data_IF_330803339529
#
_entry.id   IF_330803339529
#
_cell.length_a   1.000
_cell.length_b   1.000
_cell.length_c   1.000
_cell.angle_alpha   90.00
_cell.angle_beta   90.00
_cell.angle_gamma   90.00
#
_symmetry.space_group_name_H-M   'P 1'
#
loop_
_entity.id
_entity.type
_entity.pdbx_description
1 polymer ?
#
# COMPACT_ATOMS: atom_id res chain seq x y z
N UNK A 1 -48.54 13.11 7.77
CA UNK A 1 -47.84 12.52 6.44
C UNK A 1 -45.76 12.82 6.70
N UNK A 2 -45.92 11.90 7.51
CA UNK A 2 -44.11 11.90 7.87
C UNK A 2 -42.77 12.11 6.58
N UNK A 3 -42.47 13.06 6.69
CA UNK A 3 -41.18 12.79 5.71
C UNK A 3 -40.25 11.94 5.94
N UNK A 4 -39.86 11.43 4.90
CA UNK A 4 -39.50 9.93 4.85
C UNK A 4 -37.83 10.68 4.49
N UNK A 5 -36.97 10.83 5.34
CA UNK A 5 -35.46 11.20 4.62
C UNK A 5 -34.92 10.08 4.51
N UNK A 6 -34.44 9.56 3.97
CA UNK A 6 -33.85 8.38 3.46
C UNK A 6 -32.31 8.68 2.82
N UNK A 7 -30.97 8.88 3.22
CA UNK A 7 -29.79 8.82 2.98
C UNK A 7 -29.27 7.46 2.98
N UNK A 8 -29.01 7.48 0.94
CA UNK A 8 -28.39 5.74 0.31
C UNK A 8 -27.12 6.66 0.08
N UNK A 9 -25.81 6.25 0.93
CA UNK A 9 -24.97 5.74 0.45
C UNK A 9 -24.54 5.00 -0.90
N UNK A 10 -24.39 4.74 -2.11
CA UNK A 10 -23.92 3.89 -2.90
C UNK A 10 -22.43 4.05 -3.52
N UNK A 11 -21.79 3.62 -3.21
CA UNK A 11 -20.47 3.41 -3.74
C UNK A 11 -20.08 2.47 -5.27
N UNK A 12 -20.18 3.13 -6.41
CA UNK A 12 -19.72 2.28 -7.29
C UNK A 12 -18.34 2.73 -7.89
N UNK A 13 -16.99 2.43 -8.34
CA UNK A 13 -15.93 2.11 -8.31
C UNK A 13 -15.65 3.68 -8.41
N UNK A 14 -14.80 4.18 -7.36
CA UNK A 14 -13.87 5.21 -7.28
C UNK A 14 -14.76 6.57 -6.99
N UNK A 15 -15.67 6.70 -7.43
CA UNK A 15 -17.09 7.81 -7.37
C UNK A 15 -17.96 7.69 -6.06
N UNK A 16 -17.91 9.17 -5.35
CA UNK A 16 -18.82 9.05 -4.21
C UNK A 16 -20.15 9.52 -4.83
N UNK A 17 -21.13 9.28 -4.66
CA UNK A 17 -22.24 10.22 -4.99
C UNK A 17 -23.36 10.63 -3.35
N UNK A 18 -23.53 11.73 -3.32
CA UNK A 18 -24.40 12.05 -2.23
C UNK A 18 -25.86 12.30 -3.17
N UNK A 19 -27.05 11.71 -3.37
CA UNK A 19 -28.17 12.04 -4.29
C UNK A 19 -28.83 12.27 -2.84
N UNK A 20 -29.45 13.56 -2.84
CA UNK A 20 -30.41 14.42 -2.18
C UNK A 20 -31.73 13.68 -2.57
N UNK A 21 -32.77 12.89 -2.01
CA UNK A 21 -34.12 12.51 -2.36
C UNK A 21 -35.31 13.87 -2.20
N UNK A 22 -35.83 14.46 -3.15
CA UNK A 22 -36.92 15.14 -3.19
C UNK A 22 -38.11 14.77 -3.72
N UNK A 23 -38.97 14.40 -3.05
CA UNK A 23 -40.21 13.95 -3.61
C UNK A 23 -41.25 14.98 -3.10
N UNK A 24 -41.91 15.14 -4.50
CA UNK A 24 -43.06 16.18 -3.90
C UNK A 24 -44.37 15.29 -5.04
N UNK A 25 -45.24 15.40 -4.42
CA UNK A 25 -46.55 14.68 -5.33
C UNK A 25 -47.17 14.58 -6.43
N UNK A 26 -46.01 15.15 -7.53
CA UNK A 26 -45.89 14.94 -9.23
C UNK A 26 -44.52 14.92 -9.85
N UNK A 27 -43.88 14.98 -9.06
CA UNK A 27 -42.37 14.96 -10.00
C UNK A 27 -41.42 14.47 -8.51
N UNK A 28 -40.59 13.43 -9.63
CA UNK A 28 -39.32 13.11 -8.95
C UNK A 28 -38.13 13.73 -9.44
N UNK A 29 -37.36 14.49 -8.49
CA UNK A 29 -36.29 14.77 -8.90
C UNK A 29 -34.90 14.32 -8.53
N UNK A 30 -34.10 13.69 -9.29
CA UNK A 30 -32.69 13.03 -8.41
C UNK A 30 -31.51 14.03 -8.66
N UNK A 31 -31.42 14.68 -8.03
CA UNK A 31 -29.73 15.69 -7.60
C UNK A 31 -29.19 14.43 -7.67
N UNK A 32 -27.92 14.64 -8.18
CA UNK A 32 -26.35 14.00 -7.49
C UNK A 32 -25.73 14.74 -8.14
N UNK A 33 -24.99 15.49 -6.78
CA UNK A 33 -23.60 15.94 -6.74
C UNK A 33 -22.24 15.27 -6.61
N UNK A 34 -21.50 15.37 -8.04
CA UNK A 34 -20.45 14.85 -8.58
C UNK A 34 -19.33 15.44 -7.59
N UNK A 35 -19.41 14.55 -6.20
CA UNK A 35 -17.98 14.84 -5.54
C UNK A 35 -16.99 14.17 -6.02
N UNK A 36 -15.72 14.83 -6.72
CA UNK A 36 -14.78 13.69 -7.05
C UNK A 36 -13.74 13.98 -5.73
N UNK A 37 -14.18 12.90 -5.43
CA UNK A 37 -12.89 12.61 -4.00
C UNK A 37 -11.81 11.59 -4.90
N UNK A 38 -10.53 12.27 -4.92
CA UNK A 38 -9.51 11.95 -5.71
C UNK A 38 -9.20 10.74 -4.68
N UNK A 39 -9.55 9.50 -4.58
CA UNK A 39 -9.12 7.99 -3.98
C UNK A 39 -7.53 8.23 -4.88
N UNK A 40 -6.53 7.90 -3.55
CA UNK A 40 -5.26 7.47 -3.98
C UNK A 40 -5.40 6.15 -4.07
N UNK A 41 -5.12 5.95 -5.81
CA UNK A 41 -4.70 4.96 -6.39
C UNK A 41 -3.17 4.55 -5.93
N UNK A 42 -3.30 2.83 -6.52
CA UNK A 42 -1.99 2.11 -6.48
C UNK A 42 -1.44 2.38 -7.78
N UNK A 43 -0.17 2.94 -7.54
CA UNK A 43 0.80 3.03 -8.65
C UNK A 43 1.54 2.21 -8.63
N UNK A 44 2.15 1.62 -9.92
CA UNK A 44 3.52 0.82 -10.04
C UNK A 44 4.84 1.35 -10.52
N UNK A 45 5.79 1.94 -9.40
CA UNK A 45 6.95 2.30 -9.60
C UNK A 45 7.96 1.69 -9.93
N UNK A 46 9.49 2.63 -10.27
CA UNK A 46 10.33 1.81 -11.06
C UNK A 46 11.22 1.82 -9.33
N UNK A 47 11.78 0.17 -9.10
CA UNK A 47 12.95 0.10 -8.30
C UNK A 47 13.61 -0.79 -8.73
N UNK A 48 14.77 -1.30 -7.62
CA UNK A 48 16.09 -2.26 -8.12
C UNK A 48 16.01 -3.48 -7.52
N UNK A 49 16.02 -4.85 -7.77
CA UNK A 49 16.51 -5.62 -7.57
C UNK A 49 17.77 -5.84 -6.39
N UNK A 50 17.98 -6.15 -5.60
CA UNK A 50 18.99 -5.82 -4.40
C UNK A 50 18.67 -7.39 -4.16
N UNK A 51 18.30 -8.52 -4.39
CA UNK A 51 18.19 -10.02 -4.58
C UNK A 51 17.34 -10.43 -4.65
N UNK A 52 16.88 -11.69 -4.91
CA UNK A 52 15.58 -12.83 -4.98
C UNK A 52 15.12 -12.11 -6.28
N UNK A 53 14.07 -12.16 -7.16
CA UNK A 53 12.72 -12.12 -8.23
C UNK A 53 11.66 -11.36 -7.64
N UNK A 54 11.44 -9.94 -7.75
CA UNK A 54 10.50 -9.33 -7.88
C UNK A 54 10.23 -8.85 -9.61
N UNK A 55 8.90 -9.21 -9.47
CA UNK A 55 8.21 -8.38 -10.87
C UNK A 55 7.17 -7.15 -11.05
N UNK A 56 7.06 -6.98 -9.90
CA UNK A 56 6.53 -5.50 -9.71
C UNK A 56 6.01 -5.07 -8.68
N UNK A 57 6.32 -3.77 -8.15
CA UNK A 57 6.48 -2.84 -6.87
C UNK A 57 5.00 -1.79 -6.86
N UNK A 58 3.86 -1.96 -6.48
CA UNK A 58 3.06 -0.66 -6.98
C UNK A 58 2.83 0.01 -4.60
N UNK A 59 2.66 1.35 -4.88
CA UNK A 59 2.42 2.12 -3.82
C UNK A 59 1.21 3.20 -3.44
N UNK A 60 0.95 2.70 -2.74
CA UNK A 60 -0.53 4.26 -2.49
C UNK A 60 -0.28 4.91 -1.43
N UNK A 61 -0.13 6.31 -0.93
CA UNK A 61 -0.79 6.74 -2.26
C UNK A 61 0.69 7.04 -2.77
N UNK A 62 0.18 7.08 -4.18
CA UNK A 62 2.09 7.64 -4.86
C UNK A 62 1.63 8.56 -5.94
N UNK A 63 1.10 10.00 -6.22
CA UNK A 63 0.86 10.65 -7.29
C UNK A 63 1.72 10.78 -8.39
N UNK A 64 3.07 10.89 -8.04
CA UNK A 64 4.67 11.25 -8.69
C UNK A 64 5.24 10.37 -7.98
N UNK A 65 6.58 9.76 -9.10
CA UNK A 65 7.37 9.25 -8.31
C UNK A 65 8.93 10.08 -8.75
N UNK A 66 9.39 9.97 -7.03
CA UNK A 66 9.78 9.37 -6.48
C UNK A 66 8.49 9.68 -5.22
N UNK A 67 7.47 8.84 -5.08
CA UNK A 67 6.72 8.53 -3.89
C UNK A 67 6.77 9.87 -3.29
N UNK A 68 6.30 10.57 -2.98
CA UNK A 68 5.95 11.58 -1.38
C UNK A 68 5.13 10.62 -0.70
N UNK A 69 5.70 10.14 0.64
CA UNK A 69 4.79 10.15 1.69
C UNK A 69 4.61 11.41 2.93
N UNK A 70 3.50 11.51 3.26
CA UNK A 70 3.62 12.56 4.52
C UNK A 70 3.62 11.61 5.69
N UNK A 71 3.46 12.24 7.05
CA UNK A 71 3.96 11.89 8.24
C UNK A 71 2.74 11.64 8.64
N UNK A 72 2.04 10.84 9.70
CA UNK A 72 0.61 10.56 9.96
C UNK A 72 -0.24 9.62 9.00
N UNK A 73 0.38 9.93 7.73
CA UNK A 73 -0.53 8.52 6.89
C UNK A 73 0.22 7.41 6.79
N UNK A 74 -0.76 6.85 6.08
CA UNK A 74 -0.39 5.30 5.98
C UNK A 74 -0.23 5.03 4.68
N UNK A 75 1.01 4.66 4.27
CA UNK A 75 1.21 4.01 3.26
C UNK A 75 0.85 2.49 2.96
N UNK A 76 0.59 2.39 1.73
CA UNK A 76 0.27 0.29 1.55
C UNK A 76 1.27 0.31 0.24
N UNK A 77 1.70 -1.09 0.38
CA UNK A 77 2.88 -1.58 -0.54
C UNK A 77 2.27 -2.41 -1.25
N UNK A 78 2.69 -3.05 -2.12
CA UNK A 78 2.78 -4.14 -3.11
C UNK A 78 3.53 -4.78 -3.89
N UNK A 79 3.99 -5.96 -3.64
CA UNK A 79 4.93 -6.35 -4.29
C UNK A 79 4.78 -7.97 -4.92
N UNK A 80 4.77 -7.75 -6.04
CA UNK A 80 4.35 -9.01 -7.13
C UNK A 80 5.88 -9.65 -7.18
N UNK A 81 6.11 -10.78 -6.90
CA UNK A 81 7.37 -11.89 -6.50
C UNK A 81 7.25 -13.08 -6.90
N UNK A 82 7.93 -13.37 -7.48
CA UNK A 82 8.05 -15.45 -7.42
C UNK A 82 8.87 -15.95 -6.48
N UNK A 83 7.70 -16.94 -5.93
CA UNK A 83 8.63 -17.98 -4.70
C UNK A 83 9.85 -19.06 -5.61
N UNK A 84 11.30 -18.35 -5.20
CA UNK A 84 12.35 -18.72 -5.57
C UNK A 84 12.67 -20.38 -4.56
N UNK A 85 12.17 -20.35 -3.93
CA UNK A 85 12.32 -21.71 -2.40
C UNK A 85 10.57 -21.63 -2.07
N UNK A 86 11.23 -23.04 -1.18
CA UNK A 86 9.80 -23.14 0.01
C UNK A 86 10.28 -23.14 1.29
N UNK A 87 9.24 -22.06 2.12
CA UNK A 87 9.62 -21.41 3.21
C UNK A 87 8.21 -21.52 3.80
N UNK A 88 8.05 -22.32 4.96
CA UNK A 88 7.34 -22.57 6.06
C UNK A 88 7.26 -20.89 6.66
N UNK A 89 8.40 -20.26 7.09
CA UNK A 89 8.10 -19.09 7.54
C UNK A 89 8.85 -17.45 6.93
N UNK A 90 8.49 -16.67 7.21
CA UNK A 90 9.21 -15.01 5.89
C UNK A 90 9.34 -14.05 6.66
N UNK A 91 10.61 -13.77 6.96
CA UNK A 91 10.94 -12.42 7.75
C UNK A 91 11.15 -11.24 7.15
N UNK A 92 10.03 -10.43 7.09
CA UNK A 92 9.89 -9.16 6.68
C UNK A 92 10.98 -8.20 7.03
N UNK A 93 12.22 -7.57 6.58
CA UNK A 93 12.43 -6.43 7.17
C UNK A 93 12.52 -5.15 6.18
N UNK A 94 12.26 -4.10 6.53
CA UNK A 94 12.00 -2.56 5.93
C UNK A 94 12.57 -1.56 6.71
N UNK A 95 13.69 -1.06 5.66
CA UNK A 95 14.75 0.19 6.31
C UNK A 95 14.81 1.04 5.49
N UNK A 96 15.29 2.52 5.92
CA UNK A 96 15.58 3.57 5.18
C UNK A 96 17.35 3.47 5.02
N UNK A 97 17.54 3.85 4.09
CA UNK A 97 18.87 4.11 3.49
C UNK A 97 19.14 5.40 3.34
N UNK A 98 20.30 5.59 4.13
CA UNK A 98 20.67 7.36 4.74
C UNK A 98 22.55 7.21 4.20
N UNK A 99 22.57 7.84 3.11
CA UNK A 99 23.79 8.20 3.10
C UNK A 99 24.79 6.62 2.84
N UNK A 100 24.10 5.82 1.78
CA UNK A 100 24.88 4.63 1.06
C UNK A 100 25.34 3.52 2.16
N UNK A 101 25.48 4.42 3.43
CA UNK A 101 26.05 3.24 4.32
C UNK A 101 25.09 3.25 5.65
N UNK A 102 24.28 4.22 6.40
CA UNK A 102 23.65 3.96 7.46
C UNK A 102 22.16 3.37 7.15
N UNK A 103 21.42 2.46 7.45
CA UNK A 103 20.23 1.79 7.45
C UNK A 103 19.51 1.86 8.54
N UNK A 104 18.66 3.08 8.40
CA UNK A 104 17.63 3.30 9.62
C UNK A 104 16.61 1.97 9.33
N UNK A 105 16.61 0.76 10.59
CA UNK A 105 15.58 -0.30 10.21
C UNK A 105 14.11 0.15 11.21
N UNK A 106 13.21 -0.17 10.13
CA UNK A 106 11.96 0.46 10.99
C UNK A 106 11.53 -1.18 12.23
N UNK A 107 11.41 -0.89 13.48
CA UNK A 107 11.57 -1.44 14.33
C UNK A 107 10.01 -2.54 14.50
N UNK A 108 8.78 -1.82 13.82
CA UNK A 108 7.84 -2.45 13.64
C UNK A 108 7.34 -3.45 12.81
N UNK A 109 8.37 -3.66 12.02
CA UNK A 109 7.91 -4.74 11.16
C UNK A 109 8.02 -6.08 11.74
N UNK A 110 6.87 -6.68 11.78
CA UNK A 110 6.63 -8.22 12.23
C UNK A 110 7.55 -9.44 11.62
N UNK A 111 8.32 -10.16 11.99
CA UNK A 111 8.96 -10.94 11.77
C UNK A 111 8.52 -12.69 11.41
N UNK A 112 7.25 -12.54 11.30
CA UNK A 112 6.33 -13.92 10.63
C UNK A 112 5.28 -13.27 9.21
N UNK A 113 5.24 -12.87 8.54
CA UNK A 113 5.02 -12.14 7.16
C UNK A 113 3.84 -12.91 6.75
N UNK A 114 3.76 -14.34 7.04
CA UNK A 114 3.09 -15.08 6.64
C UNK A 114 1.47 -15.04 7.07
N UNK A 115 1.25 -14.01 8.02
CA UNK A 115 -0.21 -13.90 8.77
C UNK A 115 -0.31 -12.12 8.27
N UNK A 116 -1.23 -12.14 7.67
CA UNK A 116 -1.85 -10.64 7.57
C UNK A 116 -1.14 -9.71 6.41
N UNK A 117 -0.14 -10.24 5.70
CA UNK A 117 0.34 -9.50 4.55
C UNK A 117 -0.02 -10.26 3.12
N UNK A 118 -1.01 -10.41 3.18
CA UNK A 118 -1.47 -11.40 1.32
C UNK A 118 -0.77 -12.58 1.08
N UNK A 119 0.23 -12.96 1.85
CA UNK A 119 1.11 -14.29 1.82
C UNK A 119 0.24 -15.19 2.51
N UNK A 120 0.03 -16.80 1.93
CA UNK A 120 -0.03 -17.60 3.00
C UNK A 120 0.90 -18.47 2.80
N UNK A 121 1.47 -19.15 4.39
CA UNK A 121 2.39 -19.62 3.89
C UNK A 121 1.67 -21.60 4.43
N UNK A 122 2.65 -22.28 4.04
CA UNK A 122 4.33 -22.55 3.48
C UNK A 122 3.90 -21.87 2.14
N UNK A 123 5.31 -21.20 1.91
CA UNK A 123 5.52 -20.53 0.43
C UNK A 123 6.02 -21.87 -0.51
N UNK A 124 5.72 -22.02 -1.60
CA UNK A 124 5.73 -22.97 -2.40
C UNK A 124 6.59 -21.78 -3.61
N UNK A 125 7.76 -22.83 -3.82
CA UNK A 125 8.65 -22.91 -4.79
C UNK A 125 7.90 -22.96 -6.60
N UNK A 126 8.41 -21.91 -7.18
CA UNK A 126 7.60 -21.41 -8.44
C UNK A 126 6.36 -20.71 -8.36
N UNK A 127 6.03 -20.44 -7.78
CA UNK A 127 4.54 -20.02 -7.25
C UNK A 127 4.61 -18.27 -7.39
N UNK A 128 3.47 -17.81 -7.91
CA UNK A 128 3.24 -16.00 -7.74
C UNK A 128 2.64 -15.38 -6.76
N UNK A 129 3.24 -14.87 -5.85
CA UNK A 129 2.72 -14.09 -4.65
C UNK A 129 2.57 -12.77 -4.74
N UNK A 130 1.58 -12.08 -4.08
CA UNK A 130 1.30 -10.72 -3.71
C UNK A 130 1.82 -10.37 -2.13
N UNK A 131 2.85 -9.50 -1.92
CA UNK A 131 2.99 -9.28 -0.27
C UNK A 131 2.29 -7.66 -0.38
N UNK A 132 1.65 -7.89 0.46
CA UNK A 132 0.77 -6.34 1.03
C UNK A 132 1.10 -5.59 2.20
N UNK A 133 1.32 -4.34 2.48
CA UNK A 133 1.88 -4.53 3.83
C UNK A 133 1.33 -3.18 3.89
N UNK A 134 0.60 -2.21 5.06
CA UNK A 134 0.10 -0.98 5.27
C UNK A 134 1.67 -0.28 6.55
N UNK A 135 2.60 0.27 6.09
CA UNK A 135 3.18 1.02 7.04
C UNK A 135 2.40 2.17 7.29
N UNK A 136 2.56 2.25 8.74
CA UNK A 136 2.15 3.48 9.37
C UNK A 136 3.09 4.55 9.53
N UNK A 137 3.02 5.74 9.06
CA UNK A 137 4.57 6.50 8.85
C UNK A 137 4.31 7.67 10.01
N UNK A 138 5.62 7.31 11.43
CA UNK A 138 4.77 7.92 12.64
C UNK A 138 5.70 9.63 12.08
N UNK A 139 5.07 10.31 13.09
CA UNK A 139 5.26 12.16 13.36
C UNK A 139 6.85 11.92 13.66
N UNK A 140 7.17 10.80 14.38
CA UNK A 140 8.33 11.17 15.15
C UNK A 140 9.98 10.50 14.10
N UNK A 141 9.06 10.21 12.33
CA UNK A 141 10.12 10.04 11.47
C UNK A 141 11.05 11.41 10.95
N UNK A 142 12.14 11.41 10.77
CA UNK A 142 12.91 12.36 10.24
C UNK A 142 12.00 12.54 8.35
N UNK A 143 12.28 14.02 8.19
CA UNK A 143 11.75 14.23 6.93
C UNK A 143 13.05 14.32 5.77
N UNK A 144 13.15 13.27 5.26
CA UNK A 144 14.20 12.89 4.38
C UNK A 144 13.81 12.09 2.83
N UNK A 145 15.00 12.65 1.87
CA UNK A 145 15.06 12.15 0.70
C UNK A 145 15.65 10.54 0.85
N UNK A 146 15.07 9.48 0.76
CA UNK A 146 16.08 8.16 1.10
C UNK A 146 15.29 7.21 -0.04
N UNK A 147 16.22 6.19 0.22
CA UNK A 147 16.18 4.98 -0.42
C UNK A 147 15.46 4.00 0.52
N UNK A 148 13.66 3.37 0.04
CA UNK A 148 13.08 2.32 1.06
C UNK A 148 13.68 0.98 0.37
N UNK A 149 14.20 0.34 1.55
CA UNK A 149 14.60 -1.15 1.14
C UNK A 149 13.33 -1.87 1.83
N UNK A 150 13.33 -2.99 1.36
CA UNK A 150 11.90 -4.16 1.70
C UNK A 150 12.87 -5.16 1.26
N UNK A 151 12.92 -5.98 2.21
CA UNK A 151 13.65 -7.63 1.65
C UNK A 151 12.42 -8.54 2.64
N UNK A 152 12.26 -9.70 2.18
CA UNK A 152 11.92 -10.60 2.69
C UNK A 152 12.79 -11.71 2.82
N UNK A 153 13.08 -12.47 3.66
CA UNK A 153 14.20 -13.50 4.10
C UNK A 153 13.24 -14.76 4.31
N UNK A 154 13.18 -15.67 3.91
CA UNK A 154 12.94 -17.41 4.35
C UNK A 154 14.13 -18.49 4.41
N UNK A 155 13.54 -19.62 4.08
CA UNK A 155 14.29 -20.54 4.43
C UNK A 155 16.05 -20.51 4.46
N UNK A 156 16.01 -20.29 2.69
CA UNK A 156 17.06 -20.57 2.48
C UNK A 156 18.04 -19.02 1.72
N UNK A 157 17.33 -18.01 2.15
CA UNK A 157 17.85 -16.56 2.01
C UNK A 157 16.87 -15.96 1.52
N UNK A 158 17.33 -14.53 1.03
CA UNK A 158 16.45 -13.79 0.56
C UNK A 158 15.75 -13.90 -0.72
N UNK A 159 14.13 -14.53 -0.41
CA UNK A 159 12.98 -14.55 -1.50
C UNK A 159 12.96 -13.17 -2.40
N UNK A 160 12.90 -11.95 -1.52
CA UNK A 160 12.82 -11.03 -2.86
C UNK A 160 13.42 -9.74 -2.43
N UNK A 161 14.08 -8.87 -2.40
CA UNK A 161 14.51 -7.57 -2.05
C UNK A 161 14.65 -6.68 -3.05
N UNK A 162 14.30 -5.34 -2.52
CA UNK A 162 13.63 -4.18 -3.70
C UNK A 162 14.09 -2.98 -3.12
N UNK A 163 14.43 -2.04 -3.34
CA UNK A 163 15.12 -0.45 -3.40
C UNK A 163 14.16 0.26 -4.24
N UNK A 164 13.57 1.36 -3.77
CA UNK A 164 13.33 2.64 -4.44
C UNK A 164 13.40 3.49 -3.11
N UNK A 165 13.55 5.07 -4.49
CA UNK A 165 13.89 6.18 -3.54
C UNK A 165 12.38 6.64 -3.34
N UNK A 166 12.09 7.51 -1.75
CA UNK A 166 11.00 7.67 -1.54
C UNK A 166 10.85 9.34 -0.64
N UNK A 167 10.14 10.49 -0.90
CA UNK A 167 10.04 11.64 -0.04
C UNK A 167 9.06 11.69 0.94
N UNK A 168 10.20 11.80 2.05
CA UNK A 168 9.52 11.27 3.42
C UNK A 168 9.27 13.27 3.82
N UNK A 169 7.81 13.38 3.83
CA UNK A 169 7.63 15.15 4.07
C UNK A 169 7.12 15.19 5.50
N UNK A 170 6.48 16.10 5.94
CA UNK A 170 5.58 16.53 7.23
C UNK A 170 4.13 16.16 6.54
#
# INVERSE_FOLDING_TARGET
YGLVTGETLKAFDSFAYVCEFSANMRTAVYVCAFFTFAAAEFRSITFENCGGDSEQVQLQPCPAEPCTVKKGETAKIKVSFKANQNSAKLSTKISAVIDNKNELVLPSVKRNTCRNQGIKCPLEQGTDYVFEYNLEIKPSFPTLDTTAKLNITGAEGPVFCVTFPIHLVE
#
